data_IF_656581690414
#
_entry.id   IF_656581690414
#
_cell.length_a   1.000
_cell.length_b   1.000
_cell.length_c   1.000
_cell.angle_alpha   90.00
_cell.angle_beta   90.00
_cell.angle_gamma   90.00
#
_symmetry.space_group_name_H-M   'P 1'
#
loop_
_entity.id
_entity.type
_entity.pdbx_description
1 polymer ?
#
# COMPACT_ATOMS: atom_id res chain seq x y z
N UNK A 1 6.50 -49.70 3.43
CA UNK A 1 7.14 -48.59 4.14
C UNK A 1 6.39 -47.34 2.96
N UNK A 2 5.89 -47.00 3.78
CA UNK A 2 5.66 -45.50 2.95
C UNK A 2 6.76 -44.08 2.97
N UNK A 3 6.93 -44.00 1.83
CA UNK A 3 7.80 -42.58 1.31
C UNK A 3 7.14 -41.51 1.88
N UNK A 4 7.94 -40.96 2.58
CA UNK A 4 7.80 -39.57 3.06
C UNK A 4 8.06 -38.36 1.78
N UNK A 5 6.67 -37.93 1.60
CA UNK A 5 6.64 -36.62 0.50
C UNK A 5 6.97 -35.79 1.50
N UNK A 6 8.30 -34.30 0.59
CA UNK A 6 8.80 -33.23 0.66
C UNK A 6 7.30 -32.43 0.32
N UNK A 7 7.37 -31.70 1.17
CA UNK A 7 6.13 -30.38 1.10
C UNK A 7 6.74 -29.13 0.87
N UNK A 8 6.87 -28.74 -0.16
CA UNK A 8 7.54 -26.98 -0.72
C UNK A 8 6.47 -26.41 -0.26
N UNK A 9 6.73 -25.36 0.35
CA UNK A 9 5.76 -23.96 0.73
C UNK A 9 5.89 -23.11 -0.35
N UNK A 10 4.53 -23.08 -1.35
CA UNK A 10 4.78 -22.13 -2.12
C UNK A 10 4.03 -20.97 -1.46
N UNK A 11 4.67 -19.81 -1.40
CA UNK A 11 3.64 -18.48 -0.62
C UNK A 11 2.76 -18.17 -1.82
N UNK A 12 1.61 -18.29 -1.59
CA UNK A 12 0.17 -17.55 -2.23
C UNK A 12 1.25 -16.25 -3.01
N UNK A 13 0.87 -15.86 -4.02
CA UNK A 13 1.27 -14.32 -4.61
C UNK A 13 0.68 -13.33 -3.74
N UNK A 14 1.88 -12.58 -2.76
CA UNK A 14 1.19 -11.56 -1.92
C UNK A 14 0.57 -10.65 -2.85
N UNK A 15 -0.82 -10.05 -2.14
CA UNK A 15 -0.99 -8.66 -2.64
C UNK A 15 0.28 -7.38 -2.91
N UNK A 16 0.84 -7.15 -1.87
CA UNK A 16 1.83 -7.09 -1.42
C UNK A 16 2.96 -6.64 -2.47
N UNK A 17 3.11 -8.05 -3.44
CA UNK A 17 4.27 -7.86 -4.40
C UNK A 17 3.67 -6.92 -5.74
N UNK A 18 2.36 -7.06 -5.92
CA UNK A 18 1.51 -6.75 -7.07
C UNK A 18 0.95 -5.01 -6.87
N UNK A 19 0.92 -4.75 -5.24
CA UNK A 19 0.68 -3.38 -4.80
C UNK A 19 1.58 -2.45 -4.96
N UNK A 20 2.79 -2.95 -4.13
CA UNK A 20 4.16 -2.64 -4.40
C UNK A 20 4.43 -1.74 -6.02
N UNK A 21 4.37 -2.64 -6.86
CA UNK A 21 4.57 -2.38 -8.05
C UNK A 21 3.60 -1.60 -8.66
N UNK A 22 2.07 -1.69 -7.82
CA UNK A 22 0.84 -0.08 -8.13
C UNK A 22 1.54 0.89 -8.06
N UNK A 23 1.74 0.67 -6.66
CA UNK A 23 1.98 2.11 -5.91
C UNK A 23 3.18 2.84 -7.22
N UNK A 24 4.51 2.25 -7.77
CA UNK A 24 5.75 2.25 -7.71
C UNK A 24 5.79 2.92 -9.30
N UNK A 25 4.48 2.00 -10.24
CA UNK A 25 3.93 2.65 -11.26
C UNK A 25 3.15 4.26 -11.39
N UNK A 26 2.07 4.32 -10.40
CA UNK A 26 1.63 5.62 -10.49
C UNK A 26 2.71 6.50 -10.17
N UNK A 27 3.57 6.36 -8.55
CA UNK A 27 4.35 7.42 -8.67
C UNK A 27 5.35 7.83 -10.00
N UNK A 28 6.22 6.82 -10.93
CA UNK A 28 6.66 6.92 -12.11
C UNK A 28 5.32 7.77 -13.77
N UNK A 29 4.40 7.42 -13.33
CA UNK A 29 3.67 8.05 -13.96
C UNK A 29 3.26 9.63 -13.56
N UNK A 30 3.41 10.08 -12.50
CA UNK A 30 2.73 11.42 -11.96
C UNK A 30 4.39 11.93 -12.01
N UNK A 31 5.78 11.59 -12.41
CA UNK A 31 7.10 11.84 -12.15
C UNK A 31 7.57 11.67 -10.68
N UNK A 32 7.57 11.23 -9.82
CA UNK A 32 8.29 10.82 -8.78
C UNK A 32 8.49 9.66 -8.71
N UNK A 33 10.07 9.67 -8.03
CA UNK A 33 10.32 8.84 -7.93
C UNK A 33 10.85 8.54 -6.67
N UNK A 34 10.63 6.54 -5.84
CA UNK A 34 10.56 6.60 -4.45
C UNK A 34 11.72 4.85 -4.49
N UNK A 35 12.72 4.47 -3.60
CA UNK A 35 13.16 3.66 -3.84
C UNK A 35 12.29 2.22 -2.82
N UNK A 36 12.42 1.32 -3.84
CA UNK A 36 11.27 -0.01 -3.63
C UNK A 36 10.92 -0.28 -1.98
N UNK A 37 12.14 -0.43 -1.65
CA UNK A 37 11.76 -0.21 0.02
C UNK A 37 11.22 0.52 0.65
N UNK A 38 11.20 1.90 0.50
CA UNK A 38 10.33 2.83 1.04
C UNK A 38 8.90 3.06 0.71
N UNK A 39 8.85 2.23 -0.53
CA UNK A 39 7.06 1.96 -1.02
C UNK A 39 6.77 0.64 -0.09
N UNK A 40 7.49 -0.30 -0.18
CA UNK A 40 7.24 -1.04 0.92
C UNK A 40 7.04 -1.01 2.18
N UNK A 41 7.83 -0.41 2.53
CA UNK A 41 7.71 0.53 4.31
C UNK A 41 6.17 1.07 4.44
N UNK A 42 5.91 1.93 3.50
CA UNK A 42 4.73 2.67 2.97
C UNK A 42 3.32 1.80 3.33
N UNK A 43 3.64 1.05 2.42
CA UNK A 43 2.08 -0.65 2.27
C UNK A 43 2.48 -0.71 4.00
N UNK A 44 3.39 -1.16 3.94
CA UNK A 44 3.48 -1.88 5.68
C UNK A 44 2.51 -1.04 6.62
N UNK A 45 3.48 0.04 6.89
CA UNK A 45 3.03 1.13 7.65
C UNK A 45 1.70 1.38 7.59
N UNK A 46 0.78 1.39 6.68
CA UNK A 46 -0.65 1.90 6.61
C UNK A 46 -1.29 0.19 6.29
N UNK A 47 -0.52 -0.84 6.27
CA UNK A 47 -1.42 -2.12 6.27
C UNK A 47 -1.15 -2.51 7.72
N UNK A 48 -0.40 -1.84 8.43
CA UNK A 48 -0.54 -2.18 9.64
C UNK A 48 -1.33 -1.72 10.84
N UNK A 49 -1.52 -0.23 10.40
CA UNK A 49 -2.62 0.42 10.75
C UNK A 49 -3.56 0.07 11.07
N UNK A 50 -4.16 -0.81 9.79
CA UNK A 50 -5.56 -1.34 9.97
C UNK A 50 -5.40 -2.69 11.47
N UNK A 51 -4.41 -3.44 11.59
CA UNK A 51 -4.25 -3.90 12.75
C UNK A 51 -4.27 -3.74 13.98
N UNK A 52 -4.64 -2.54 14.43
CA UNK A 52 -4.75 -1.76 15.53
C UNK A 52 -5.80 -0.82 15.33
N UNK A 53 -5.72 -0.01 14.49
CA UNK A 53 -7.23 1.05 13.94
C UNK A 53 -7.71 0.37 13.14
N UNK A 54 -9.06 1.05 13.01
CA UNK A 54 -10.19 0.24 11.32
C UNK A 54 -9.68 1.32 10.73
N UNK A 55 -8.81 1.63 10.56
CA UNK A 55 -7.86 2.58 9.72
C UNK A 55 -7.04 2.07 8.43
N UNK A 56 -6.24 1.17 8.12
CA UNK A 56 -5.55 0.80 7.79
C UNK A 56 -6.05 0.45 5.76
N UNK A 57 -5.47 0.12 5.20
CA UNK A 57 -5.43 -0.43 3.61
C UNK A 57 -6.04 -2.22 3.67
N UNK A 58 -7.49 -2.04 2.93
CA UNK A 58 -7.05 -3.97 2.76
C UNK A 58 -6.82 -3.84 1.60
N UNK A 59 -6.43 -3.04 0.66
CA UNK A 59 -6.02 -3.20 -0.67
C UNK A 59 -6.16 -1.86 -1.18
N UNK A 60 -5.10 -1.31 -2.28
CA UNK A 60 -5.37 0.02 -3.15
C UNK A 60 -6.60 0.51 -3.27
N UNK A 61 -6.51 1.41 -3.54
CA UNK A 61 -7.92 2.27 -4.29
C UNK A 61 -7.64 2.35 -5.55
N UNK A 62 -8.69 1.34 -6.40
CA UNK A 62 -8.47 1.11 -7.74
C UNK A 62 -8.40 2.55 -8.63
N UNK A 63 -8.69 3.66 -8.11
CA UNK A 63 -8.36 4.64 -8.90
C UNK A 63 -7.11 5.47 -8.72
N UNK A 64 -6.29 5.24 -10.10
CA UNK A 64 -4.95 5.91 -10.26
C UNK A 64 -4.57 7.13 -9.24
N UNK A 65 -5.53 8.23 -9.26
CA UNK A 65 -5.46 9.32 -9.18
C UNK A 65 -5.27 9.41 -7.62
N UNK A 66 -6.19 8.84 -6.93
CA UNK A 66 -6.27 8.22 -5.49
C UNK A 66 -5.68 8.00 -4.74
N UNK A 67 -5.08 6.59 -5.55
CA UNK A 67 -3.74 6.14 -5.45
C UNK A 67 -2.45 7.39 -4.90
N UNK A 68 -2.58 8.04 -5.85
CA UNK A 68 -1.18 8.95 -6.20
C UNK A 68 -1.29 10.06 -5.00
N UNK A 69 -2.67 10.65 -4.67
CA UNK A 69 -2.87 11.38 -3.69
C UNK A 69 -2.48 11.02 -2.26
N UNK A 70 -2.66 9.56 -2.30
CA UNK A 70 -2.17 8.92 -0.77
C UNK A 70 -1.31 9.12 -0.58
N UNK A 71 -0.54 8.51 -1.56
CA UNK A 71 1.27 8.17 -1.61
C UNK A 71 2.06 9.12 -1.38
N UNK A 72 1.46 10.56 -2.39
CA UNK A 72 1.86 11.91 -1.58
C UNK A 72 2.30 12.42 -0.24
N UNK A 73 0.62 11.89 0.26
CA UNK A 73 0.66 12.08 1.39
C UNK A 73 1.36 11.24 2.22
N UNK A 74 1.40 9.86 2.21
CA UNK A 74 2.16 8.55 2.83
C UNK A 74 3.88 9.06 2.83
N UNK A 75 4.35 9.96 1.99
CA UNK A 75 5.89 10.63 1.66
C UNK A 75 5.99 12.01 1.69
N UNK A 76 4.79 12.44 2.65
CA UNK A 76 4.79 13.97 3.23
C UNK A 76 5.23 14.82 1.96
N UNK A 77 4.99 14.75 0.82
CA UNK A 77 5.54 15.48 -0.12
C UNK A 77 3.85 16.45 -0.30
N UNK A 78 2.81 16.16 0.09
CA UNK A 78 1.46 16.76 0.00
C UNK A 78 1.28 17.03 1.68
N UNK A 79 0.77 17.94 1.98
CA UNK A 79 0.23 18.15 3.74
C UNK A 79 -1.08 17.12 3.57
N UNK A 80 -1.19 16.86 5.10
CA UNK A 80 -2.45 16.30 4.98
C UNK A 80 -3.19 17.68 5.14
N UNK A 81 -4.24 17.31 4.16
CA UNK A 81 -5.86 17.97 4.04
C UNK A 81 -6.97 17.83 5.53
N UNK A 82 -6.59 18.83 6.20
CA UNK A 82 -6.92 19.05 7.01
C UNK A 82 -8.45 19.34 7.61
N UNK A 83 -9.02 18.96 6.40
CA UNK A 83 -11.02 19.11 6.40
C UNK A 83 -11.25 18.39 5.57
N UNK A 84 -12.14 17.63 5.95
CA UNK A 84 -13.12 16.63 5.22
C UNK A 84 -13.32 16.59 3.91
N UNK A 85 -12.87 15.52 3.12
CA UNK A 85 -13.35 15.60 1.94
C UNK A 85 -13.76 13.87 2.22
N UNK A 86 -15.07 13.61 2.16
CA UNK A 86 -15.41 12.01 2.13
C UNK A 86 -15.25 11.20 1.38
N UNK A 87 -14.87 11.98 -0.04
CA UNK A 87 -14.86 11.36 -1.61
C UNK A 87 -13.76 10.51 -1.30
N UNK A 88 -12.21 10.54 -0.46
CA UNK A 88 -11.34 9.78 0.54
C UNK A 88 -11.45 8.62 0.72
N UNK A 89 -11.86 7.85 0.74
CA UNK A 89 -11.56 6.83 1.55
C UNK A 89 -9.87 7.03 2.67
N UNK A 90 -9.63 7.99 3.16
CA UNK A 90 -8.56 8.17 3.65
C UNK A 90 -8.21 7.04 4.80
N UNK A 91 -7.08 6.77 5.12
CA UNK A 91 -6.15 5.69 5.87
C UNK A 91 -6.88 6.64 7.53
N UNK A 92 -7.52 6.22 8.34
CA UNK A 92 -8.57 6.87 9.24
C UNK A 92 -7.35 7.03 10.59
N UNK A 93 -7.01 8.12 10.65
CA UNK A 93 -6.08 8.86 11.59
C UNK A 93 -4.62 9.64 10.94
N UNK A 94 -5.16 10.30 10.31
CA UNK A 94 -3.72 11.84 10.18
C UNK A 94 -4.29 13.02 11.30
#
# INVERSE_FOLDING_TARGET
>A
MSSMEYLQYTPAPSARSADVRRMRAALANAGYMASENDIERLWDDYSFARRFYKAGWFDLPQDDEQLLEILLVGFKVKPVPYDDDDSIQWPSNW
#
